data_IF_919237938575
#
_entry.id   IF_919237938575
#
_cell.length_a   1.000
_cell.length_b   1.000
_cell.length_c   1.000
_cell.angle_alpha   90.00
_cell.angle_beta   90.00
_cell.angle_gamma   90.00
#
_symmetry.space_group_name_H-M   'P 1'
#
loop_
_entity.id
_entity.type
_entity.pdbx_description
1 polymer ?
#
# COMPACT_ATOMS: atom_id res chain seq x y z
N UNK A 1 -19.35 -1.23 -12.19
CA UNK A 1 -17.79 -1.41 -12.35
C UNK A 1 -18.03 -2.80 -12.09
N UNK A 2 -17.27 -4.03 -12.48
CA UNK A 2 -17.19 -5.37 -11.71
C UNK A 2 -15.43 -4.87 -11.49
N UNK A 3 -15.64 -5.01 -9.73
CA UNK A 3 -14.03 -5.07 -9.26
C UNK A 3 -14.07 -6.06 -9.06
N UNK A 4 -13.09 -6.96 -9.27
CA UNK A 4 -12.57 -8.31 -8.97
C UNK A 4 -12.99 -8.99 -7.53
N UNK A 5 -13.10 -9.70 -7.20
CA UNK A 5 -13.81 -10.18 -5.66
C UNK A 5 -12.49 -10.85 -5.15
N UNK A 6 -11.76 -11.82 -5.74
CA UNK A 6 -10.15 -12.19 -5.57
C UNK A 6 -9.57 -11.32 -4.64
N UNK A 7 -9.38 -9.73 -5.89
CA UNK A 7 -8.11 -9.01 -5.64
C UNK A 7 -8.77 -8.38 -4.20
N UNK A 8 -9.95 -7.62 -4.33
CA UNK A 8 -10.33 -6.86 -3.32
C UNK A 8 -10.89 -7.65 -1.62
N UNK A 9 -10.75 -9.05 -1.68
CA UNK A 9 -10.87 -10.05 -0.64
C UNK A 9 -9.78 -9.90 -0.12
N UNK A 10 -8.40 -10.25 -0.86
CA UNK A 10 -7.16 -10.23 -0.55
C UNK A 10 -6.50 -9.19 0.24
N UNK A 11 -6.59 -8.12 -0.39
CA UNK A 11 -6.52 -6.41 0.48
C UNK A 11 -7.43 -6.34 1.69
N UNK A 12 -8.68 -6.69 1.61
CA UNK A 12 -9.51 -6.64 3.19
C UNK A 12 -9.06 -7.77 4.39
N UNK A 13 -8.72 -8.64 3.53
CA UNK A 13 -7.79 -9.70 4.35
C UNK A 13 -6.57 -9.58 5.24
N UNK A 14 -5.51 -8.45 4.07
CA UNK A 14 -4.36 -8.38 4.83
C UNK A 14 -4.36 -6.95 5.84
N UNK A 15 -5.67 -5.99 5.58
CA UNK A 15 -6.21 -4.58 6.65
C UNK A 15 -6.56 -5.48 7.77
N UNK A 16 -7.61 -6.60 7.71
CA UNK A 16 -8.15 -7.33 8.71
C UNK A 16 -7.36 -7.68 9.41
N UNK A 17 -6.36 -8.52 9.13
CA UNK A 17 -5.67 -9.12 9.55
C UNK A 17 -4.39 -7.42 10.98
N UNK A 18 -4.37 -6.98 9.73
CA UNK A 18 -3.03 -5.82 10.70
C UNK A 18 -3.82 -4.82 11.79
N UNK A 19 -5.12 -4.69 11.35
CA UNK A 19 -5.97 -3.82 12.34
C UNK A 19 -6.89 -4.52 13.21
N UNK A 20 -6.75 -5.88 13.26
CA UNK A 20 -7.52 -7.02 14.22
C UNK A 20 -8.92 -6.86 14.00
N UNK A 21 -9.43 -6.39 12.73
CA UNK A 21 -10.50 -6.16 12.57
C UNK A 21 -10.93 -7.65 11.33
N UNK A 22 -12.70 -7.70 11.53
CA UNK A 22 -13.43 -8.26 10.43
C UNK A 22 -13.18 -8.09 9.36
N UNK A 23 -12.19 -8.26 7.72
CA UNK A 23 -12.45 -8.15 7.21
C UNK A 23 -13.24 -7.87 5.98
N UNK A 24 -14.51 -8.02 6.26
CA UNK A 24 -16.37 -8.23 5.67
C UNK A 24 -16.45 -6.66 6.33
N UNK A 25 -16.09 -6.18 7.33
CA UNK A 25 -16.48 -5.13 7.91
C UNK A 25 -15.61 -3.73 7.09
N UNK A 26 -14.54 -4.09 6.74
CA UNK A 26 -13.96 -3.17 5.90
C UNK A 26 -14.44 -2.65 5.16
N UNK A 27 -14.83 -1.54 4.10
CA UNK A 27 -15.97 -1.11 3.06
C UNK A 27 -14.81 -0.69 1.79
N UNK A 28 -14.80 -0.96 0.70
CA UNK A 28 -14.09 -0.19 -0.34
C UNK A 28 -14.26 0.81 -0.58
N UNK A 29 -15.64 1.82 0.12
CA UNK A 29 -15.70 2.85 0.06
C UNK A 29 -14.94 3.94 1.04
N UNK A 30 -14.55 3.28 2.20
CA UNK A 30 -13.72 3.45 3.42
C UNK A 30 -12.26 3.93 2.97
N UNK A 31 -11.96 5.14 3.97
CA UNK A 31 -10.56 5.85 3.65
C UNK A 31 -9.53 5.25 4.62
N UNK A 32 -8.07 5.10 4.19
CA UNK A 32 -7.68 4.40 4.58
C UNK A 32 -6.78 5.03 5.79
N UNK A 33 -6.87 6.04 5.79
CA UNK A 33 -6.22 6.95 7.26
C UNK A 33 -7.75 7.92 7.70
N UNK A 34 -8.39 8.44 7.15
CA UNK A 34 -9.69 8.69 7.96
C UNK A 34 -10.40 7.56 8.69
N UNK A 35 -11.48 6.42 7.77
CA UNK A 35 -11.96 5.43 8.25
C UNK A 35 -11.43 4.64 9.69
N UNK A 36 -10.24 3.62 8.34
CA UNK A 36 -9.31 2.44 9.11
C UNK A 36 -8.78 3.07 10.06
N UNK A 37 -8.00 4.65 9.96
CA UNK A 37 -7.53 5.14 10.93
C UNK A 37 -5.73 4.19 10.76
N UNK A 38 -5.49 3.67 9.54
CA UNK A 38 -4.38 3.73 9.25
C UNK A 38 -2.76 4.94 9.23
N UNK A 39 -1.84 5.06 10.16
CA UNK A 39 -1.04 5.60 10.00
C UNK A 39 -0.50 5.73 8.29
N UNK A 40 0.45 6.80 8.16
CA UNK A 40 0.92 6.88 7.24
C UNK A 40 2.38 5.47 7.23
N UNK A 41 2.41 4.94 8.05
CA UNK A 41 3.53 3.83 7.93
C UNK A 41 2.92 2.48 7.60
N UNK A 42 1.86 2.59 7.88
CA UNK A 42 0.50 1.48 7.92
C UNK A 42 0.36 0.95 6.37
N UNK A 43 -0.09 2.63 6.09
CA UNK A 43 -0.49 2.51 4.55
C UNK A 43 0.49 2.15 3.78
N UNK A 44 1.60 2.21 3.78
CA UNK A 44 2.71 2.43 3.04
C UNK A 44 3.55 0.51 3.26
N UNK A 45 3.33 -0.50 4.66
CA UNK A 45 3.59 -1.72 4.77
C UNK A 45 2.45 -2.24 3.63
N UNK A 46 1.42 -1.78 4.20
CA UNK A 46 -0.08 -2.35 3.42
C UNK A 46 0.46 -2.45 2.13
N UNK A 47 0.67 -1.37 1.05
CA UNK A 47 0.82 -1.07 -0.06
C UNK A 47 2.18 -1.80 -0.70
N UNK A 48 3.38 -2.46 0.30
CA UNK A 48 4.54 -3.10 -0.52
C UNK A 48 3.98 -4.56 0.09
N UNK A 49 3.51 -4.95 1.00
CA UNK A 49 2.45 -6.27 0.76
C UNK A 49 1.31 -6.67 -0.16
N UNK A 50 0.68 -5.69 -0.55
CA UNK A 50 0.25 -5.90 -1.97
C UNK A 50 1.02 -5.89 -3.32
N UNK A 51 2.45 -5.24 -3.48
CA UNK A 51 3.05 -5.41 -4.33
C UNK A 51 3.86 -6.54 -4.74
N UNK A 52 4.58 -7.43 -3.51
CA UNK A 52 4.73 -8.75 -3.42
C UNK A 52 3.66 -9.56 -3.47
N UNK A 53 2.86 -9.40 -3.42
CA UNK A 53 1.73 -10.32 -3.39
C UNK A 53 0.68 -10.66 -4.78
N UNK A 54 1.32 -9.49 -5.25
CA UNK A 54 0.93 -9.64 -7.25
C UNK A 54 1.57 -8.91 -7.81
N UNK A 55 2.97 -9.16 -7.10
CA UNK A 55 4.07 -8.89 -8.41
C UNK A 55 4.34 -7.56 -9.04
N UNK A 56 3.61 -6.33 -8.69
CA UNK A 56 3.28 -4.94 -8.89
C UNK A 56 4.44 -4.33 -8.25
N UNK A 57 4.53 -3.04 -8.48
CA UNK A 57 5.21 -2.11 -8.20
C UNK A 57 4.86 0.10 -8.39
N UNK A 58 3.89 0.26 -7.46
CA UNK A 58 3.00 1.23 -7.26
C UNK A 58 4.39 2.28 -6.97
N UNK A 59 4.42 3.51 -7.76
CA UNK A 59 5.29 4.34 -7.62
C UNK A 59 4.80 5.65 -6.49
N UNK A 60 5.62 5.83 -5.55
CA UNK A 60 5.39 7.15 -4.57
C UNK A 60 4.40 8.19 -5.18
N UNK A 61 4.13 8.36 -6.07
CA UNK A 61 3.59 9.66 -6.98
C UNK A 61 1.81 8.93 -6.84
N UNK A 62 1.35 7.63 -7.39
CA UNK A 62 0.56 7.43 -7.19
C UNK A 62 0.29 7.09 -5.28
N UNK A 63 1.19 6.81 -4.53
CA UNK A 63 0.56 6.43 -3.30
C UNK A 63 -0.26 7.75 -2.56
N UNK A 64 0.26 9.00 -3.23
CA UNK A 64 -0.41 9.93 -2.78
C UNK A 64 -2.51 9.99 -3.36
N UNK A 65 -2.54 9.49 -4.09
CA UNK A 65 -4.31 9.18 -4.47
C UNK A 65 -4.38 7.72 -4.40
N UNK A 66 -4.00 6.64 -3.66
CA UNK A 66 -4.70 5.63 -3.15
C UNK A 66 -4.77 6.29 -1.45
N UNK A 67 -6.02 7.00 -1.32
CA UNK A 67 -6.51 7.44 0.28
C UNK A 67 -7.65 6.41 0.15
N UNK A 68 -8.46 5.36 -0.66
CA UNK A 68 -9.56 4.46 -0.12
C UNK A 68 -9.37 2.89 -0.52
N UNK A 69 -9.78 2.20 0.05
CA UNK A 69 -10.04 0.92 -0.39
C UNK A 69 -10.15 0.37 -1.36
N UNK A 70 -11.22 0.93 -1.99
CA UNK A 70 -11.91 1.19 -3.25
C UNK A 70 -10.62 0.82 -4.49
N UNK A 71 -9.94 2.48 -4.22
CA UNK A 71 -8.55 2.87 -4.97
C UNK A 71 -7.81 2.02 -5.16
N UNK A 72 -7.30 1.06 -3.87
CA UNK A 72 -6.08 0.23 -4.14
C UNK A 72 -6.36 -0.87 -4.46
N UNK A 73 -8.00 -1.17 -4.53
CA UNK A 73 -8.33 -2.32 -5.53
C UNK A 73 -8.61 -2.18 -6.62
N UNK A 74 -8.82 -1.52 -7.29
CA UNK A 74 -8.92 -0.61 -8.73
C UNK A 74 -7.50 -0.73 -9.32
N UNK A 75 -6.84 0.12 -8.62
CA UNK A 75 -5.61 0.05 -9.23
C UNK A 75 -4.37 -1.28 -9.50
N UNK A 76 -4.88 -2.04 -8.54
CA UNK A 76 -4.28 -3.27 -8.45
C UNK A 76 -4.44 -4.03 -9.62
N UNK A 77 -6.11 -4.28 -9.71
CA UNK A 77 -6.91 -4.64 -10.96
C UNK A 77 -6.26 -4.09 -12.32
N UNK A 78 -6.28 -2.72 -12.38
CA UNK A 78 -6.24 -2.28 -13.50
C UNK A 78 -4.14 -2.91 -14.03
N UNK A 79 -3.14 -3.15 -13.00
CA UNK A 79 -2.39 -3.58 -13.20
C UNK A 79 -2.40 -5.29 -13.75
N UNK A 80 -2.92 -5.82 -12.92
CA UNK A 80 -2.91 -6.89 -13.53
C UNK A 80 -3.90 -7.34 -14.50
N UNK A 81 -4.81 -6.78 -15.49
CA UNK A 81 -5.54 -6.55 -16.30
C UNK A 81 -4.99 -5.86 -17.61
N UNK A 82 -3.72 -5.16 -17.63
CA UNK A 82 -3.20 -4.49 -18.17
C UNK A 82 -1.27 -5.19 -18.48
N UNK A 83 -1.26 -6.23 -18.95
CA UNK A 83 -0.19 -7.13 -19.87
C UNK A 83 1.01 -6.20 -20.11
N UNK A 84 1.88 -5.85 -19.79
CA UNK A 84 2.88 -5.12 -20.23
C UNK A 84 3.44 -4.05 -20.61
N UNK A 85 3.73 -3.14 -19.34
CA UNK A 85 5.53 -2.73 -19.62
C UNK A 85 5.71 -1.89 -18.79
N UNK A 86 7.52 -1.93 -18.12
CA UNK A 86 8.22 -1.29 -17.03
C UNK A 86 8.49 0.29 -17.62
N UNK A 87 7.67 1.05 -16.39
CA UNK A 87 8.85 2.25 -16.50
C UNK A 87 10.07 2.26 -15.21
N UNK A 88 11.10 1.95 -15.36
CA UNK A 88 12.22 2.32 -14.33
C UNK A 88 12.21 4.02 -13.94
N UNK A 89 12.36 3.63 -12.61
CA UNK A 89 13.64 4.22 -11.93
C UNK A 89 13.91 4.34 -10.29
N UNK A 90 14.97 3.78 -10.02
CA UNK A 90 15.59 4.02 -9.38
C UNK A 90 15.82 3.87 -7.78
N UNK A 91 16.74 2.44 -7.33
CA UNK A 91 17.64 2.73 -5.99
C UNK A 91 16.81 2.23 -4.97
N UNK A 92 17.50 1.13 -4.15
CA UNK A 92 16.68 0.90 -3.01
C UNK A 92 17.19 1.68 -1.73
N UNK A 93 16.04 1.87 -0.82
CA UNK A 93 16.79 2.69 0.97
C UNK A 93 15.36 1.70 2.08
N UNK A 94 15.95 0.68 1.59
CA UNK A 94 16.26 0.42 3.60
C UNK A 94 16.75 1.02 4.46
N UNK A 95 16.64 0.94 5.58
CA UNK A 95 16.08 0.40 6.42
C UNK A 95 14.89 0.48 7.50
N UNK A 96 14.35 0.12 8.52
CA UNK A 96 14.08 -0.03 9.73
C UNK A 96 14.86 0.73 10.77
N UNK A 97 13.77 1.58 11.78
CA UNK A 97 14.16 2.03 13.22
C UNK A 97 15.22 3.38 13.22
N UNK A 98 14.40 4.58 14.35
CA UNK A 98 15.46 5.83 14.26
C UNK A 98 15.69 5.67 15.69
N UNK A 99 17.04 6.22 16.16
CA UNK A 99 17.83 6.65 17.14
C UNK A 99 19.23 8.27 16.87
N UNK A 100 18.47 9.65 16.48
CA UNK A 100 18.87 10.21 17.69
C UNK A 100 20.36 10.74 16.69
N UNK A 101 20.57 11.95 16.90
CA UNK A 101 21.88 13.27 16.09
C UNK A 101 22.55 13.49 17.38
N UNK A 102 24.01 13.57 16.71
CA UNK A 102 24.67 15.10 16.92
C UNK A 102 26.24 15.03 16.81
N UNK A 103 26.99 16.45 15.60
CA UNK A 103 28.17 16.62 16.35
C UNK A 103 29.26 16.17 15.17
N UNK A 104 29.33 16.76 14.13
CA UNK A 104 30.52 17.46 13.79
C UNK A 104 32.24 17.24 14.96
N UNK A 105 33.16 17.45 14.38
CA UNK A 105 34.07 17.88 13.77
C UNK A 105 36.25 17.49 13.84
N UNK A 106 36.60 17.06 12.66
CA UNK A 106 37.36 18.03 12.03
C UNK A 106 39.00 18.45 13.03
N UNK A 107 39.73 17.26 12.59
CA UNK A 107 41.08 17.88 12.95
C UNK A 107 42.09 16.69 12.33
#
# INVERSE_FOLDING_TARGET
>A
MATDPTVSLKIRTSLGEYLKRDPAAILISQHLRDDLGLDSMAVIELLYRIEEAFDLQIPDQDLVGLTTVGHVVTYVEKRLGKSASPSAAKKPAKPAKPTKPKSTKKS
#
